data_IF_565749592350
#
_entry.id   IF_565749592350
#
_cell.length_a   1.000
_cell.length_b   1.000
_cell.length_c   1.000
_cell.angle_alpha   90.00
_cell.angle_beta   90.00
_cell.angle_gamma   90.00
#
_symmetry.space_group_name_H-M   'P 1'
#
loop_
_entity.id
_entity.type
_entity.pdbx_description
1 polymer ?
#
# COMPACT_ATOMS: atom_id res chain seq x y z
N UNK A 1 -4.03 -2.57 -17.24
CA UNK A 1 -4.10 -1.81 -15.48
C UNK A 1 -2.85 -2.97 -15.04
N UNK A 2 -2.68 -2.04 -14.31
CA UNK A 2 -1.51 -2.65 -13.84
C UNK A 2 -1.92 -3.15 -12.34
N UNK A 3 -0.89 -4.16 -11.28
CA UNK A 3 -1.56 -4.80 -10.36
C UNK A 3 -2.17 -4.09 -9.50
N UNK A 4 -0.97 -3.00 -8.98
CA UNK A 4 -0.77 -1.85 -7.72
C UNK A 4 -2.11 -0.90 -8.57
N UNK A 5 -3.29 -0.59 -9.71
CA UNK A 5 -4.55 -0.23 -9.75
C UNK A 5 -5.67 -1.10 -9.32
N UNK A 6 -5.27 -2.01 -9.37
CA UNK A 6 -6.18 -2.91 -9.20
C UNK A 6 -6.38 -3.21 -7.85
N UNK A 7 -5.28 -2.99 -6.95
CA UNK A 7 -5.16 -3.21 -5.49
C UNK A 7 -5.77 -1.88 -4.69
N UNK A 8 -5.27 -1.11 -5.48
CA UNK A 8 -6.07 0.89 -4.95
C UNK A 8 -7.31 0.99 -5.33
N UNK A 9 -7.78 0.13 -6.35
CA UNK A 9 -9.63 0.31 -6.51
C UNK A 9 -10.20 -0.86 -5.90
N UNK A 10 -9.48 -2.13 -5.43
CA UNK A 10 -10.23 -3.24 -5.45
C UNK A 10 -10.83 -3.33 -3.83
N UNK A 11 -9.68 -2.66 -2.74
CA UNK A 11 -9.82 -2.38 -1.41
C UNK A 11 -9.80 -0.50 -1.35
N UNK A 12 -10.46 0.01 -1.91
CA UNK A 12 -10.86 1.20 -1.57
C UNK A 12 -9.52 1.93 -1.18
N UNK A 13 -8.38 1.76 -1.41
CA UNK A 13 -6.90 2.18 -0.31
C UNK A 13 -6.46 3.41 -1.66
N UNK A 14 -7.05 3.33 -2.74
CA UNK A 14 -6.38 4.50 -3.72
C UNK A 14 -6.29 6.04 -3.29
N UNK A 15 -7.47 6.16 -2.22
CA UNK A 15 -7.56 7.33 -2.03
C UNK A 15 -6.55 7.59 -0.49
N UNK A 16 -5.90 6.80 -0.14
CA UNK A 16 -5.10 7.47 1.40
C UNK A 16 -3.44 6.59 0.97
N UNK A 17 -3.46 5.75 -0.01
CA UNK A 17 -2.52 4.72 -0.25
C UNK A 17 -1.92 5.22 -1.32
N UNK A 18 -0.46 5.73 -1.25
CA UNK A 18 0.25 6.33 -2.32
C UNK A 18 1.30 5.06 -3.04
N UNK A 19 1.47 4.24 -4.03
CA UNK A 19 2.72 3.76 -4.46
C UNK A 19 3.95 4.44 -4.83
N UNK A 20 4.83 4.16 -5.03
CA UNK A 20 6.35 4.81 -5.35
C UNK A 20 7.18 3.88 -5.65
N UNK A 21 8.15 3.62 -6.65
CA UNK A 21 9.09 2.62 -6.61
C UNK A 21 10.32 3.65 -7.41
N UNK A 22 10.85 3.16 -5.81
CA UNK A 22 12.17 3.86 -5.82
C UNK A 22 13.49 2.86 -5.86
N UNK A 23 14.48 2.76 -6.77
CA UNK A 23 15.76 2.32 -6.49
C UNK A 23 15.46 0.90 -6.86
N UNK A 24 14.48 0.56 -7.51
CA UNK A 24 13.67 -1.23 -7.69
C UNK A 24 13.18 -1.49 -6.53
N UNK A 25 12.81 -0.59 -5.69
CA UNK A 25 12.11 -0.91 -4.60
C UNK A 25 10.74 -0.34 -4.70
N UNK A 26 9.62 -1.24 -3.50
CA UNK A 26 8.21 -0.95 -4.04
C UNK A 26 8.11 -0.17 -2.62
N UNK A 27 7.46 1.15 -2.73
CA UNK A 27 7.16 1.82 -1.71
C UNK A 27 6.24 2.24 -1.89
N UNK A 28 5.24 2.05 -0.50
CA UNK A 28 3.69 1.94 -0.28
C UNK A 28 3.18 3.00 0.94
N UNK A 29 3.71 4.09 0.94
CA UNK A 29 2.84 5.32 1.85
C UNK A 29 1.57 5.60 1.71
N UNK A 30 1.07 4.65 3.44
CA UNK A 30 -0.27 4.95 3.61
C UNK A 30 -0.32 6.40 4.87
N UNK A 31 -2.00 7.03 4.28
CA UNK A 31 -1.84 8.49 4.83
C UNK A 31 -2.34 7.91 6.65
N UNK A 32 -1.56 8.74 7.41
CA UNK A 32 -1.95 8.08 8.44
C UNK A 32 -2.99 8.82 9.53
N UNK A 33 -3.75 9.94 8.72
CA UNK A 33 -5.43 9.83 9.42
C UNK A 33 -6.08 8.97 9.49
N UNK A 34 -6.24 8.06 8.79
CA UNK A 34 -6.49 6.76 8.69
C UNK A 34 -6.89 5.92 10.16
N UNK A 35 -8.03 5.63 10.06
CA UNK A 35 -8.14 4.44 11.70
C UNK A 35 -6.95 3.16 11.27
N UNK A 36 -6.32 2.95 13.16
CA UNK A 36 -5.17 2.01 12.80
C UNK A 36 -5.76 0.52 12.48
N UNK A 37 -6.91 0.14 12.13
CA UNK A 37 -7.05 -0.65 11.75
C UNK A 37 -7.26 -0.85 9.84
N UNK A 38 -7.30 0.28 9.46
CA UNK A 38 -7.35 0.34 7.94
C UNK A 38 -5.74 0.37 7.54
N UNK A 39 -4.73 1.17 8.04
CA UNK A 39 -3.15 1.54 8.47
C UNK A 39 -2.91 -0.73 7.79
N UNK A 40 -3.54 -1.38 9.22
CA UNK A 40 -3.26 -2.77 9.27
C UNK A 40 -3.47 -3.47 8.07
N UNK A 41 -4.64 -3.00 7.80
CA UNK A 41 -5.12 -3.98 6.70
C UNK A 41 -4.28 -3.79 5.24
N UNK A 42 -4.26 -2.36 5.18
CA UNK A 42 -3.54 -2.03 3.52
C UNK A 42 -2.13 -2.57 4.09
N UNK A 43 -1.19 -3.17 5.04
CA UNK A 43 0.20 -3.69 5.67
C UNK A 43 -0.06 -5.01 5.21
N UNK A 44 -1.44 -5.65 5.58
CA UNK A 44 -1.29 -7.08 5.31
C UNK A 44 -1.32 -7.52 3.73
N UNK A 45 -2.28 -6.58 3.13
CA UNK A 45 -2.68 -6.81 1.59
C UNK A 45 -1.00 -6.66 1.19
N UNK A 46 -0.20 -5.67 1.38
CA UNK A 46 0.65 -5.27 1.17
C UNK A 46 1.93 -6.16 1.28
N UNK A 47 1.98 -6.87 2.15
CA UNK A 47 2.76 -8.16 2.98
C UNK A 47 2.73 -9.41 1.90
N UNK A 48 1.17 -9.76 1.44
CA UNK A 48 0.64 -11.04 1.06
C UNK A 48 1.35 -10.75 -0.62
N UNK A 49 1.13 -9.81 -0.65
CA UNK A 49 1.47 -9.86 -2.38
C UNK A 49 2.52 -9.61 -2.94
N UNK A 50 3.86 -8.70 -1.87
CA UNK A 50 5.00 -8.52 -2.30
C UNK A 50 5.97 -9.14 -1.45
N UNK A 51 5.19 -10.16 -0.57
CA UNK A 51 6.06 -11.20 0.45
C UNK A 51 7.45 -10.57 1.02
N UNK A 52 7.51 -9.30 1.68
CA UNK A 52 8.10 -8.99 2.18
C UNK A 52 9.22 -7.66 1.39
N UNK A 53 8.91 -7.88 0.01
CA UNK A 53 9.80 -6.93 -1.36
C UNK A 53 9.52 -5.49 -0.98
N UNK A 54 8.06 -5.04 -0.22
CA UNK A 54 7.83 -3.93 -0.50
C UNK A 54 8.08 -3.02 1.28
N UNK A 55 8.05 -1.82 1.23
CA UNK A 55 8.52 -0.91 2.03
C UNK A 55 7.16 -0.29 2.33
N UNK A 56 6.45 -0.36 3.25
CA UNK A 56 5.55 0.44 3.97
C UNK A 56 5.63 1.07 4.88
N UNK A 57 5.27 2.61 4.58
CA UNK A 57 5.53 3.62 5.39
C UNK A 57 3.83 4.13 5.65
N UNK A 58 3.62 5.07 6.89
CA UNK A 58 2.99 5.93 7.52
C UNK A 58 3.29 6.96 6.81
N UNK A 59 2.35 8.13 6.32
CA UNK A 59 3.03 9.59 6.53
C UNK A 59 1.96 10.29 7.34
#
# INVERSE_FOLDING_TARGET
MTLETVLLTRYGLHHYVTFSKSNGRNIFSIDGLMSHKMIQHARDIIREMYQSKALVQVI
#
